data_IF_913080080092
#
_entry.id   IF_913080080092
#
_cell.length_a   1.000
_cell.length_b   1.000
_cell.length_c   1.000
_cell.angle_alpha   90.00
_cell.angle_beta   90.00
_cell.angle_gamma   90.00
#
_symmetry.space_group_name_H-M   'P 1'
#
loop_
_entity.id
_entity.type
_entity.pdbx_description
1 polymer ?
#
# COMPACT_ATOMS: atom_id res chain seq x y z
N UNK A 1 -2.14 6.94 -16.04
CA UNK A 1 -1.45 6.04 -14.78
C UNK A 1 -2.55 5.66 -14.07
N UNK A 2 -2.33 4.30 -13.89
CA UNK A 2 -3.29 3.48 -12.58
C UNK A 2 -2.57 3.27 -11.43
N UNK A 3 -3.12 3.62 -10.59
CA UNK A 3 -2.98 3.11 -9.61
C UNK A 3 -1.66 2.17 -8.84
N UNK A 4 -1.66 1.01 -9.67
CA UNK A 4 -1.03 0.16 -9.62
C UNK A 4 0.25 0.22 -10.44
N UNK A 5 0.62 1.56 -11.25
CA UNK A 5 1.81 2.16 -11.50
C UNK A 5 2.52 2.58 -10.56
N UNK A 6 1.72 3.24 -9.70
CA UNK A 6 2.25 4.23 -8.57
C UNK A 6 2.60 3.55 -7.72
N UNK A 7 1.91 2.14 -7.52
CA UNK A 7 2.35 1.20 -6.31
C UNK A 7 2.23 -0.58 -7.08
N UNK A 8 3.77 -0.73 -7.23
CA UNK A 8 3.80 -2.23 -7.42
C UNK A 8 3.52 -3.07 -6.51
N UNK A 9 3.52 -4.68 -6.72
CA UNK A 9 3.06 -5.58 -5.55
C UNK A 9 4.36 -5.90 -4.75
N UNK A 10 4.05 -5.57 -3.37
CA UNK A 10 5.20 -5.66 -2.67
C UNK A 10 5.74 -4.03 -2.07
N UNK A 11 5.44 -3.50 -2.26
CA UNK A 11 5.45 -1.95 -1.95
C UNK A 11 5.75 -1.83 -0.81
N UNK A 12 6.31 -0.79 -0.01
CA UNK A 12 6.66 -0.95 1.12
C UNK A 12 5.79 0.66 1.86
N UNK A 13 4.72 0.75 2.52
CA UNK A 13 3.63 1.75 2.76
C UNK A 13 4.16 2.19 4.23
N UNK A 14 4.23 3.60 4.18
CA UNK A 14 4.27 4.22 5.96
C UNK A 14 2.92 4.58 5.99
N UNK A 15 2.89 4.53 6.86
CA UNK A 15 1.38 5.35 7.77
C UNK A 15 1.95 5.55 9.19
N UNK A 16 2.09 6.88 9.16
CA UNK A 16 2.78 7.22 10.49
C UNK A 16 4.32 6.85 11.12
N UNK A 17 4.94 6.02 11.88
CA UNK A 17 5.89 5.22 12.25
C UNK A 17 5.91 3.74 11.87
N UNK A 18 4.75 2.81 11.36
CA UNK A 18 4.92 2.03 11.37
C UNK A 18 4.94 1.41 9.56
N UNK A 19 4.94 0.08 8.92
CA UNK A 19 5.68 -0.07 8.09
C UNK A 19 4.63 -1.45 7.81
N UNK A 20 4.37 -0.75 6.21
CA UNK A 20 3.37 -2.42 5.47
C UNK A 20 3.63 -2.50 4.39
N UNK A 21 3.33 -3.90 3.95
CA UNK A 21 3.68 -4.05 2.59
C UNK A 21 2.29 -4.03 1.93
N UNK A 22 2.26 -3.16 0.89
CA UNK A 22 1.01 -3.41 -0.32
C UNK A 22 0.88 -4.17 -0.86
N UNK A 23 -0.18 -5.12 -1.34
CA UNK A 23 -0.44 -6.54 -1.75
C UNK A 23 -1.92 -5.75 -2.85
N UNK A 24 -1.89 -5.94 -4.09
CA UNK A 24 -2.84 -5.82 -4.83
C UNK A 24 -4.15 -7.12 -4.13
N UNK A 25 -5.06 -6.20 -4.22
CA UNK A 25 -6.50 -7.17 -3.58
C UNK A 25 -7.36 -8.13 -4.77
N UNK A 26 -7.05 -8.80 -4.79
CA UNK A 26 -7.54 -10.12 -5.91
C UNK A 26 -8.88 -9.95 -6.31
N UNK A 27 -9.88 -8.81 -6.01
CA UNK A 27 -10.84 -8.89 -6.14
C UNK A 27 -11.00 -7.80 -6.77
N UNK A 28 -9.93 -7.19 -7.23
CA UNK A 28 -10.10 -5.91 -7.92
C UNK A 28 -10.20 -4.51 -7.48
N UNK A 29 -10.28 -4.31 -5.70
CA UNK A 29 -10.63 -3.54 -5.05
C UNK A 29 -9.72 -2.78 -4.14
N UNK A 30 -8.67 -2.52 -4.89
CA UNK A 30 -7.52 -1.91 -4.29
C UNK A 30 -6.64 -2.32 -3.91
N UNK A 31 -5.61 -1.42 -3.37
CA UNK A 31 -4.75 -2.28 -2.09
C UNK A 31 -4.71 -3.00 -0.72
N UNK A 32 -4.25 -4.11 -0.16
CA UNK A 32 -4.37 -4.39 1.10
C UNK A 32 -2.58 -4.51 1.75
N UNK A 33 -3.28 -3.83 2.62
CA UNK A 33 -1.62 -3.06 3.53
C UNK A 33 -1.31 -4.59 4.77
N UNK A 34 -0.49 -5.04 4.35
CA UNK A 34 -0.26 -6.07 5.85
C UNK A 34 1.14 -5.35 6.27
N UNK A 35 0.93 -5.76 7.83
CA UNK A 35 2.00 -4.91 9.07
C UNK A 35 3.12 -6.23 9.00
N UNK A 36 4.01 -5.34 8.51
CA UNK A 36 5.36 -6.34 8.40
C UNK A 36 5.59 -6.72 9.56
N UNK A 37 5.22 -6.62 11.20
CA UNK A 37 6.06 -7.23 12.16
C UNK A 37 4.61 -8.18 12.40
N UNK A 38 3.44 -8.57 12.13
CA UNK A 38 2.81 -9.88 12.26
C UNK A 38 2.11 -10.35 11.34
N UNK A 39 2.12 -10.02 10.09
CA UNK A 39 1.62 -10.53 8.74
C UNK A 39 0.40 -10.18 8.72
N UNK A 40 -0.90 -9.46 9.31
CA UNK A 40 -1.80 -9.46 9.18
C UNK A 40 -2.21 -8.62 8.35
N UNK A 41 -3.27 -8.69 7.87
CA UNK A 41 -4.08 -7.46 6.98
C UNK A 41 -4.61 -6.59 7.58
N UNK A 42 -3.94 -5.12 7.81
CA UNK A 42 -4.26 -4.17 8.81
C UNK A 42 -5.46 -3.06 8.07
N UNK A 43 -5.45 -3.12 6.56
CA UNK A 43 -6.34 -2.31 6.30
C UNK A 43 -6.55 -2.63 4.42
N UNK A 44 -7.44 -2.30 3.71
CA UNK A 44 -7.99 -2.52 2.61
C UNK A 44 -8.43 -0.91 1.81
N UNK A 45 -7.67 -0.56 1.14
CA UNK A 45 -7.70 0.83 0.26
C UNK A 45 -8.19 0.70 -0.97
N UNK A 46 -9.57 1.58 -0.95
CA UNK A 46 -10.21 1.13 -2.02
C UNK A 46 -9.59 2.19 -3.26
N UNK A 47 -9.63 1.96 -4.54
CA UNK A 47 -8.57 2.03 -5.63
C UNK A 47 -8.42 3.88 -5.80
N UNK A 48 -9.57 4.53 -5.79
CA UNK A 48 -9.79 6.08 -5.90
C UNK A 48 -9.31 6.44 -4.58
N UNK A 49 -9.16 6.26 -3.40
CA UNK A 49 -8.73 6.30 -2.37
C UNK A 49 -7.09 6.20 -2.47
N UNK A 50 -6.56 5.16 -2.76
CA UNK A 50 -5.12 4.80 -3.24
C UNK A 50 -3.66 6.53 -3.49
N UNK A 51 -4.31 7.31 -4.37
CA UNK A 51 -3.61 8.37 -4.64
C UNK A 51 -3.52 9.37 -3.26
N UNK A 52 -4.79 9.19 -2.40
CA UNK A 52 -4.89 9.77 -0.98
C UNK A 52 -3.68 9.29 -0.08
N UNK A 53 -3.71 8.21 -0.13
CA UNK A 53 -2.35 7.50 0.98
C UNK A 53 -1.05 7.91 0.41
N UNK A 54 -0.07 8.53 -0.66
CA UNK A 54 0.42 8.62 -0.92
C UNK A 54 1.09 9.67 -0.44
N UNK A 55 0.61 10.62 -0.06
CA UNK A 55 1.32 11.94 0.99
C UNK A 55 2.06 11.74 1.89
N UNK A 56 2.67 10.34 2.47
CA UNK A 56 3.44 9.83 3.12
C UNK A 56 4.39 8.60 2.72
N UNK A 57 4.40 7.97 1.75
CA UNK A 57 5.02 7.23 1.51
C UNK A 57 6.43 7.58 0.87
N UNK A 58 7.75 7.27 1.59
CA UNK A 58 8.84 6.89 0.66
C UNK A 58 9.07 5.70 0.57
N UNK A 59 9.29 5.96 -0.87
CA UNK A 59 9.94 4.51 -2.09
C UNK A 59 11.64 4.76 -1.09
N UNK A 60 12.20 3.95 -0.98
CA UNK A 60 14.01 3.24 -1.16
C UNK A 60 14.43 3.80 -2.16
N UNK A 61 14.97 5.20 -2.09
CA UNK A 61 15.78 6.03 -3.05
C UNK A 61 17.01 5.24 -2.86
N UNK A 62 17.84 4.32 -3.64
CA UNK A 62 18.75 3.56 -4.28
C UNK A 62 19.63 4.97 -4.65
#
# INVERSE_FOLDING_TARGET
MTWRDFYPEGSIVFIGRERYIATYNEHGLGLDLYCLKTGDRAMTIAPDFVPQVVTGIKYPHV
#
